data_IF_720826846212
#
_entry.id   IF_720826846212
#
_cell.length_a   1.000
_cell.length_b   1.000
_cell.length_c   1.000
_cell.angle_alpha   90.00
_cell.angle_beta   90.00
_cell.angle_gamma   90.00
#
_symmetry.space_group_name_H-M   'P 1'
#
loop_
_entity.id
_entity.type
_entity.pdbx_description
1 polymer ?
#
# COMPACT_ATOMS: atom_id res chain seq x y z
N UNK A 1 46.59 56.66 21.04
CA UNK A 1 46.24 56.36 19.89
C UNK A 1 45.84 55.01 20.39
N UNK A 2 45.76 54.33 21.27
CA UNK A 2 45.51 53.13 21.59
C UNK A 2 43.91 52.72 21.78
N UNK A 3 42.84 53.81 21.75
CA UNK A 3 41.67 53.34 21.75
C UNK A 3 39.99 53.80 20.60
N UNK A 4 41.64 54.32 20.02
CA UNK A 4 40.47 54.69 18.42
C UNK A 4 40.06 53.42 17.58
N UNK A 5 41.02 52.34 17.28
CA UNK A 5 41.38 50.69 16.89
C UNK A 5 40.14 50.09 17.62
N UNK A 6 39.94 50.17 18.57
CA UNK A 6 38.92 49.06 19.34
C UNK A 6 37.25 49.46 19.25
N UNK A 7 36.96 50.29 18.99
CA UNK A 7 35.79 50.93 18.41
C UNK A 7 35.26 50.94 17.02
N UNK A 8 36.10 50.13 15.98
CA UNK A 8 36.12 50.42 14.73
C UNK A 8 35.89 48.72 14.33
N UNK A 9 36.24 48.17 15.30
CA UNK A 9 36.16 46.24 15.10
C UNK A 9 34.96 45.65 15.82
N UNK A 10 34.31 46.68 16.58
CA UNK A 10 33.16 46.24 17.12
C UNK A 10 31.88 47.05 16.08
N UNK A 11 32.19 48.08 15.41
CA UNK A 11 31.30 48.23 14.55
C UNK A 11 30.98 47.66 13.16
N UNK A 12 32.10 46.80 12.62
CA UNK A 12 31.85 45.66 11.37
C UNK A 12 31.29 44.00 11.15
N UNK A 13 31.35 43.97 12.88
CA UNK A 13 31.08 42.65 13.34
C UNK A 13 29.23 42.80 13.70
N UNK A 14 28.69 43.86 13.38
CA UNK A 14 27.41 44.03 13.67
C UNK A 14 26.47 43.95 12.77
N UNK A 15 27.07 44.84 11.24
CA UNK A 15 26.64 44.58 9.87
C UNK A 15 27.07 43.12 9.44
N UNK A 16 27.44 42.37 9.84
CA UNK A 16 27.67 41.09 8.60
C UNK A 16 26.30 40.15 9.65
N UNK A 17 25.96 39.96 11.06
CA UNK A 17 24.94 39.33 11.18
C UNK A 17 23.52 39.49 11.08
N UNK A 18 23.01 40.82 10.34
CA UNK A 18 22.12 40.81 10.03
C UNK A 18 21.62 40.35 8.08
N UNK A 19 22.56 39.77 7.44
CA UNK A 19 22.24 39.65 6.23
C UNK A 19 21.94 37.95 6.20
N UNK A 20 22.37 37.20 7.21
CA UNK A 20 22.19 35.69 6.95
C UNK A 20 20.98 35.08 7.47
N UNK A 21 19.75 35.98 8.12
CA UNK A 21 19.00 35.63 7.82
C UNK A 21 18.29 35.41 6.83
N UNK A 22 18.44 34.66 5.56
CA UNK A 22 17.35 34.35 4.04
C UNK A 22 16.52 33.48 5.02
N UNK A 23 14.99 33.63 4.54
CA UNK A 23 14.17 33.23 5.19
C UNK A 23 13.58 32.11 3.93
N UNK A 24 14.58 31.07 4.46
CA UNK A 24 14.29 29.47 3.80
C UNK A 24 12.17 29.55 3.85
N UNK A 25 11.80 30.12 2.51
CA UNK A 25 10.16 29.88 2.66
C UNK A 25 10.78 28.40 2.26
N UNK A 26 10.40 27.48 2.89
CA UNK A 26 10.02 26.12 3.16
C UNK A 26 8.42 25.77 2.22
N UNK A 27 8.47 25.51 1.04
CA UNK A 27 7.83 25.71 -0.23
C UNK A 27 7.47 24.43 0.24
N UNK A 28 5.47 24.52 0.87
CA UNK A 28 4.88 23.56 1.32
C UNK A 28 4.53 23.04 -0.41
N UNK A 29 5.22 21.56 -0.81
CA UNK A 29 4.46 21.08 -2.03
C UNK A 29 3.04 20.95 -1.78
N UNK A 30 2.05 21.30 -2.53
CA UNK A 30 0.67 21.02 -2.61
C UNK A 30 0.79 19.76 -2.55
N UNK A 31 -0.56 19.14 -1.78
CA UNK A 31 -0.74 17.97 -1.56
C UNK A 31 -1.63 17.24 -2.48
N UNK A 32 -1.39 16.29 -3.22
CA UNK A 32 -1.49 15.59 -4.63
C UNK A 32 -2.93 14.45 -4.05
N UNK A 33 -4.06 14.99 -4.72
CA UNK A 33 -5.58 14.40 -4.76
C UNK A 33 -5.51 13.38 -5.63
N UNK A 34 -5.45 12.29 -4.75
CA UNK A 34 -5.96 10.41 -5.21
C UNK A 34 -6.75 10.62 -6.23
N UNK A 35 -8.03 11.20 -6.37
CA UNK A 35 -9.45 11.18 -6.80
C UNK A 35 -9.32 11.75 -8.04
N UNK A 36 -9.13 12.84 -8.33
CA UNK A 36 -8.33 14.03 -9.44
C UNK A 36 -7.07 13.58 -9.92
N UNK A 37 -6.44 13.47 -9.73
CA UNK A 37 -4.77 12.98 -10.07
C UNK A 37 -4.02 11.75 -10.06
N UNK A 38 -4.81 10.93 -8.92
CA UNK A 38 -3.74 9.60 -9.09
C UNK A 38 -5.41 8.33 -9.93
N UNK A 39 -6.03 8.46 -9.49
CA UNK A 39 -7.19 7.44 -9.88
C UNK A 39 -7.23 7.60 -11.26
N UNK A 40 -7.44 8.88 -11.89
CA UNK A 40 -7.42 8.64 -13.76
C UNK A 40 -6.03 8.61 -14.63
N UNK A 41 -5.10 8.24 -13.82
CA UNK A 41 -3.84 7.78 -13.91
C UNK A 41 -3.72 6.11 -14.04
N UNK A 42 -4.22 5.48 -13.09
CA UNK A 42 -4.19 4.23 -12.76
C UNK A 42 -5.84 3.80 -13.47
N UNK A 43 -6.89 4.01 -13.68
CA UNK A 43 -7.68 3.62 -14.42
C UNK A 43 -7.26 3.48 -16.33
N UNK A 44 -6.54 4.51 -16.46
CA UNK A 44 -6.14 4.66 -17.80
C UNK A 44 -4.95 3.85 -18.61
N UNK A 45 -4.23 3.58 -17.29
CA UNK A 45 -2.70 2.92 -17.76
C UNK A 45 -2.75 1.95 -17.06
N UNK A 46 -3.16 1.12 -16.03
CA UNK A 46 -3.41 -0.32 -14.98
C UNK A 46 -4.59 -1.08 -15.40
N UNK A 47 -5.57 -0.55 -15.32
CA UNK A 47 -6.69 -1.49 -14.86
C UNK A 47 -7.00 -2.77 -16.03
N UNK A 48 -6.48 -2.16 -16.44
CA UNK A 48 -6.86 -3.45 -18.36
C UNK A 48 -5.59 -4.71 -17.56
N UNK A 49 -4.79 -4.87 -16.89
CA UNK A 49 -4.34 -5.70 -16.03
C UNK A 49 -3.97 -6.02 -14.77
N UNK A 50 -4.21 -4.55 -13.95
CA UNK A 50 -4.47 -4.67 -12.59
C UNK A 50 -5.61 -4.45 -11.74
N UNK A 51 -6.87 -5.00 -12.20
CA UNK A 51 -7.95 -4.59 -11.39
C UNK A 51 -9.40 -5.38 -11.17
N UNK A 52 -10.14 -5.47 -10.72
CA UNK A 52 -10.86 -6.64 -10.47
C UNK A 52 -10.82 -7.70 -11.58
N UNK A 53 -10.85 -7.26 -12.81
CA UNK A 53 -11.03 -8.09 -13.95
C UNK A 53 -10.13 -8.70 -14.57
N UNK A 54 -8.81 -7.92 -14.28
CA UNK A 54 -7.44 -8.76 -14.56
C UNK A 54 -6.55 -8.70 -13.22
N UNK A 55 -6.15 -9.81 -12.86
CA UNK A 55 -5.14 -9.18 -11.49
C UNK A 55 -4.13 -10.37 -12.01
N UNK A 56 -3.38 -9.74 -12.73
CA UNK A 56 -2.10 -9.86 -12.84
C UNK A 56 -1.12 -9.91 -11.52
N UNK A 57 -0.18 -10.99 -11.63
CA UNK A 57 0.51 -11.10 -10.42
C UNK A 57 0.11 -10.53 -8.99
N UNK A 58 -1.47 -10.96 -8.80
CA UNK A 58 -1.85 -10.66 -7.88
C UNK A 58 -2.43 -9.43 -7.36
N UNK A 59 -2.00 -8.34 -8.23
CA UNK A 59 -1.61 -7.01 -7.99
C UNK A 59 -3.31 -6.53 -8.30
N UNK A 60 -4.18 -5.90 -7.38
CA UNK A 60 -5.09 -4.79 -7.92
C UNK A 60 -4.63 -3.20 -7.42
N UNK A 61 -5.07 -2.24 -8.55
CA UNK A 61 -4.69 -0.81 -8.22
C UNK A 61 -6.19 -0.22 -8.83
N UNK A 62 -7.44 -0.61 -8.41
CA UNK A 62 -8.65 -0.36 -8.80
C UNK A 62 -9.32 0.15 -7.35
N UNK A 63 -8.81 -0.02 -6.21
CA UNK A 63 -9.06 0.37 -4.98
C UNK A 63 -8.01 0.30 -3.74
N UNK A 64 -8.21 1.60 -3.15
CA UNK A 64 -6.73 1.87 -2.06
C UNK A 64 -6.72 0.63 -1.68
N UNK A 65 -7.54 0.18 -0.48
CA UNK A 65 -6.49 -0.92 0.26
C UNK A 65 -6.05 -2.27 -0.30
N UNK A 66 -6.39 -2.49 -1.79
CA UNK A 66 -5.33 -3.24 -2.47
C UNK A 66 -4.19 -2.74 -3.13
N UNK A 67 -4.27 -1.47 -3.26
CA UNK A 67 -3.21 -0.72 -3.93
C UNK A 67 -1.87 -0.82 -2.47
N UNK A 68 -2.46 -0.84 -1.01
CA UNK A 68 -1.56 -1.09 -0.21
C UNK A 68 -1.32 -2.50 0.33
N UNK A 69 -2.64 -3.27 0.20
CA UNK A 69 -2.19 -4.78 0.01
C UNK A 69 -1.07 -5.35 -0.87
N UNK A 70 -1.03 -4.57 -2.11
CA UNK A 70 0.18 -5.09 -3.34
C UNK A 70 -0.48 -6.23 -3.77
N UNK A 71 0.54 -7.04 -4.07
CA UNK A 71 0.50 -7.87 -5.00
C UNK A 71 0.93 -9.14 -4.16
N UNK A 72 1.24 -10.31 -5.13
CA UNK A 72 2.34 -11.79 -5.14
C UNK A 72 3.54 -11.57 -4.68
N UNK A 73 4.33 -10.27 -5.03
CA UNK A 73 5.75 -9.73 -4.37
C UNK A 73 5.41 -9.09 -3.20
N UNK A 74 4.14 -8.87 -2.43
CA UNK A 74 4.03 -8.04 -1.25
C UNK A 74 3.33 -6.68 -1.57
N UNK A 75 3.49 -5.73 -0.38
CA UNK A 75 3.00 -4.07 -1.06
C UNK A 75 3.42 -3.45 -2.22
N UNK A 76 2.70 -2.96 -3.14
CA UNK A 76 2.90 -2.44 -4.35
C UNK A 76 3.09 -0.75 -4.08
N UNK A 77 2.89 0.08 -3.31
CA UNK A 77 3.15 1.11 -2.13
C UNK A 77 3.87 1.09 -0.90
N UNK A 78 4.83 1.79 -0.47
CA UNK A 78 5.22 2.06 0.35
C UNK A 78 5.42 3.63 0.80
N UNK A 79 4.24 3.56 2.04
CA UNK A 79 3.89 5.02 2.16
C UNK A 79 5.39 5.81 2.50
N UNK A 80 5.71 7.43 2.04
CA UNK A 80 6.71 7.97 1.95
C UNK A 80 8.12 7.37 1.44
N UNK A 81 8.24 6.30 1.10
CA UNK A 81 9.28 5.45 0.30
C UNK A 81 9.00 5.28 -1.17
N UNK A 82 8.84 6.11 -2.04
CA UNK A 82 8.54 6.18 -3.39
C UNK A 82 10.12 5.23 -3.56
N UNK A 83 11.29 5.57 -3.73
CA UNK A 83 12.40 4.81 -4.05
C UNK A 83 12.17 3.09 -3.38
N UNK A 84 11.71 2.85 -2.78
CA UNK A 84 11.62 1.16 -2.01
C UNK A 84 10.24 0.84 -2.41
N UNK A 85 9.77 1.57 -3.01
CA UNK A 85 7.93 1.26 -3.76
C UNK A 85 8.35 0.44 -4.95
N UNK A 86 7.28 -0.94 -5.00
CA UNK A 86 7.19 -1.90 -6.33
C UNK A 86 6.83 -0.36 -7.61
N UNK A 87 5.37 -0.20 -7.16
CA UNK A 87 4.99 0.55 -7.89
C UNK A 87 5.67 1.74 -8.72
N UNK A 88 6.35 2.56 -7.90
CA UNK A 88 7.37 3.58 -8.68
C UNK A 88 8.83 2.90 -9.59
N UNK A 89 9.10 2.05 -8.70
CA UNK A 89 10.35 1.01 -9.33
C UNK A 89 9.77 0.41 -10.79
N UNK A 90 8.72 -0.15 -10.82
CA UNK A 90 8.17 -0.79 -12.00
C UNK A 90 7.84 0.63 -13.40
N UNK A 91 7.65 1.64 -12.82
CA UNK A 91 7.04 2.69 -13.73
C UNK A 91 8.46 3.63 -14.32
N UNK A 92 8.95 3.76 -13.65
CA UNK A 92 11.00 4.14 -13.76
C UNK A 92 11.50 3.09 -14.59
N UNK A 93 11.41 2.08 -14.71
CA UNK A 93 12.13 0.86 -15.48
C UNK A 93 13.59 0.66 -14.16
N UNK A 94 13.25 0.71 -13.07
CA UNK A 94 14.42 0.90 -11.76
C UNK A 94 14.05 -0.66 -11.42
N UNK A 95 15.42 -1.63 -10.92
CA UNK A 95 15.44 -2.40 -9.88
C UNK A 95 15.08 -3.82 -10.72
N UNK A 96 14.53 -4.52 -10.36
CA UNK A 96 14.43 -6.06 -10.56
C UNK A 96 12.88 -6.30 -10.92
N UNK A 97 12.28 -5.51 -11.56
CA UNK A 97 10.65 -5.53 -11.93
C UNK A 97 10.70 -4.92 -13.04
N UNK A 98 10.29 -5.80 -14.07
CA UNK A 98 9.80 -5.40 -15.37
C UNK A 98 9.30 -4.23 -15.47
N UNK A 99 9.66 -3.30 -16.63
CA UNK A 99 9.01 -1.94 -16.74
C UNK A 99 7.53 -2.02 -16.75
N UNK A 100 6.31 -1.11 -16.30
CA UNK A 100 5.42 -1.12 -16.37
C UNK A 100 4.57 0.29 -17.06
N UNK A 101 3.91 0.17 -17.81
CA UNK A 101 2.96 -0.76 -18.09
C UNK A 101 3.61 -1.94 -19.69
N UNK A 102 3.72 -2.92 -19.69
CA UNK A 102 3.94 -4.04 -20.35
C UNK A 102 3.51 -3.94 -21.91
N UNK A 103 4.62 -4.01 -22.88
CA UNK A 103 4.56 -3.85 -24.35
C UNK A 103 3.92 -2.48 -24.80
N UNK A 104 3.68 -1.33 -23.82
CA UNK A 104 3.08 0.18 -24.13
C UNK A 104 4.34 1.08 -23.63
N UNK A 105 4.05 2.02 -24.53
CA UNK A 105 4.91 3.27 -24.40
C UNK A 105 5.21 3.78 -23.02
N UNK A 106 6.12 4.34 -22.20
CA UNK A 106 5.86 4.47 -20.89
C UNK A 106 5.39 5.50 -20.49
N UNK A 107 4.81 5.29 -19.46
CA UNK A 107 4.48 6.81 -18.78
C UNK A 107 5.11 8.16 -18.96
N UNK A 108 3.96 9.42 -19.07
CA UNK A 108 5.13 10.81 -19.02
C UNK A 108 6.05 11.13 -17.71
N UNK A 109 6.80 11.79 -18.22
CA UNK A 109 7.69 12.21 -16.73
C UNK A 109 6.99 12.61 -15.77
N UNK A 110 5.98 13.73 -16.23
CA UNK A 110 5.33 14.29 -15.50
C UNK A 110 4.42 13.50 -14.75
N UNK A 111 3.52 12.33 -15.11
CA UNK A 111 2.88 11.45 -14.54
C UNK A 111 3.62 10.58 -13.45
N UNK A 112 4.69 9.93 -13.94
CA UNK A 112 5.46 9.27 -13.12
C UNK A 112 6.25 9.77 -11.67
N UNK A 113 6.28 11.31 -11.70
CA UNK A 113 6.47 12.30 -10.75
C UNK A 113 5.28 12.21 -9.98
N UNK A 114 4.00 12.68 -10.30
CA UNK A 114 2.56 12.54 -9.90
C UNK A 114 2.50 11.53 -8.82
N UNK A 115 2.88 10.44 -9.74
CA UNK A 115 2.86 9.33 -8.47
C UNK A 115 3.86 9.01 -7.22
N UNK A 116 5.08 9.27 -7.92
CA UNK A 116 6.25 9.54 -7.14
C UNK A 116 6.21 10.38 -5.73
N UNK A 117 5.70 11.34 -6.42
CA UNK A 117 5.26 12.82 -5.12
C UNK A 117 4.04 12.06 -4.17
N UNK A 118 2.82 11.79 -4.41
CA UNK A 118 1.73 10.85 -3.84
C UNK A 118 2.24 9.83 -2.79
N UNK A 119 3.05 8.75 -3.61
CA UNK A 119 4.18 7.65 -2.67
C UNK A 119 4.49 8.54 -1.25
N UNK A 120 5.23 9.41 -1.87
CA UNK A 120 6.60 10.61 -0.68
C UNK A 120 5.59 11.16 0.09
N UNK A 121 4.48 11.23 -0.29
CA UNK A 121 3.17 12.22 0.73
C UNK A 121 2.45 11.33 1.30
N UNK A 122 2.54 10.16 1.41
CA UNK A 122 1.86 8.80 2.56
C UNK A 122 1.14 8.15 1.77
N UNK A 123 1.45 8.58 0.34
CA UNK A 123 0.17 7.49 -0.35
C UNK A 123 -1.45 7.55 -0.30
N UNK A 124 -1.95 8.64 0.31
CA UNK A 124 -3.26 8.82 0.76
C UNK A 124 -3.93 8.54 -0.13
N UNK A 125 -4.97 7.56 0.28
CA UNK A 125 -5.90 6.61 0.05
C UNK A 125 -7.46 7.52 0.18
N UNK A 126 -8.76 6.96 -0.32
CA UNK A 126 -9.86 7.72 0.28
C UNK A 126 -10.11 6.89 1.42
N UNK A 127 -10.31 8.00 2.12
CA UNK A 127 -11.15 7.33 4.02
C UNK A 127 -12.12 5.59 3.54
N UNK A 128 -13.17 5.64 2.76
CA UNK A 128 -14.03 4.92 2.52
C UNK A 128 -12.99 3.53 1.75
N UNK A 129 -11.78 4.15 1.20
CA UNK A 129 -11.19 2.49 0.84
C UNK A 129 -10.13 2.06 1.40
N UNK A 130 -9.95 2.65 2.54
CA UNK A 130 -8.97 2.28 3.83
C UNK A 130 -8.59 0.50 4.27
N UNK A 131 -9.94 -0.35 4.27
CA UNK A 131 -10.19 -1.32 4.79
C UNK A 131 -10.86 -2.37 3.49
N UNK A 132 -10.08 -3.43 3.01
CA UNK A 132 -10.85 -4.24 2.25
C UNK A 132 -12.15 -4.70 3.66
N UNK A 133 -13.55 -4.65 2.76
CA UNK A 133 -14.53 -5.47 3.22
C UNK A 133 -13.99 -6.71 2.79
N UNK A 134 -14.02 -7.72 4.00
CA UNK A 134 -14.03 -9.35 3.81
C UNK A 134 -15.49 -9.50 3.11
N UNK A 135 -15.78 -9.04 2.10
CA UNK A 135 -17.41 -10.17 1.92
C UNK A 135 -16.77 -11.68 2.34
N UNK A 136 -17.32 -11.77 3.71
CA UNK A 136 -17.91 -13.05 3.78
C UNK A 136 -19.20 -13.76 2.79
N UNK A 137 -18.07 -14.34 2.31
CA UNK A 137 -19.15 -15.33 1.56
C UNK A 137 -20.24 -16.08 2.40
N UNK A 138 -21.39 -15.73 2.96
CA UNK A 138 -22.38 -16.18 3.83
C UNK A 138 -22.87 -17.37 2.52
N UNK A 139 -22.47 -18.91 2.51
CA UNK A 139 -23.31 -19.80 1.04
C UNK A 139 -23.67 -20.50 3.06
N UNK A 140 -24.56 -20.91 2.37
CA UNK A 140 -25.88 -22.23 3.05
C UNK A 140 -24.92 -23.32 2.27
N UNK A 141 -24.50 -23.72 1.36
CA UNK A 141 -23.98 -24.89 0.40
C UNK A 141 -23.12 -25.37 1.22
N UNK A 142 -23.00 -26.79 2.12
CA UNK A 142 -22.52 -27.42 2.54
C UNK A 142 -20.82 -27.56 2.54
N UNK A 143 -19.86 -27.52 1.08
CA UNK A 143 -18.33 -27.17 1.33
C UNK A 143 -18.06 -26.04 1.85
N UNK A 144 -18.51 -25.00 2.47
CA UNK A 144 -18.28 -24.07 2.33
C UNK A 144 -18.46 -23.47 4.14
N UNK A 145 -19.26 -24.56 4.63
CA UNK A 145 -19.07 -24.33 6.26
C UNK A 145 -17.68 -24.71 6.97
N UNK A 146 -17.34 -24.01 8.08
CA UNK A 146 -16.59 -24.79 8.58
C UNK A 146 -16.60 -26.15 9.28
N UNK A 147 -15.48 -26.58 8.72
CA UNK A 147 -15.29 -28.08 9.77
C UNK A 147 -15.45 -27.94 11.25
N UNK A 148 -16.86 -28.35 11.59
CA UNK A 148 -17.07 -29.07 12.71
C UNK A 148 -16.74 -30.08 13.19
N UNK A 149 -15.95 -30.30 14.49
CA UNK A 149 -15.89 -32.14 14.63
C UNK A 149 -16.71 -32.36 15.50
N UNK A 150 -18.51 -33.47 15.45
CA UNK A 150 -19.25 -33.20 16.23
C UNK A 150 -18.55 -34.30 17.07
N UNK A 151 -19.37 -34.32 18.21
CA UNK A 151 -19.30 -34.56 19.37
C UNK A 151 -19.70 -36.05 19.26
N UNK A 152 -18.70 -37.67 20.32
CA UNK A 152 -19.06 -39.02 19.82
C UNK A 152 -20.23 -39.00 20.54
N UNK A 153 -21.37 -39.69 20.16
CA UNK A 153 -22.87 -40.25 20.58
C UNK A 153 -22.06 -41.31 21.55
N UNK A 154 -22.60 -41.57 22.81
CA UNK A 154 -23.09 -42.23 23.69
C UNK A 154 -23.12 -43.45 23.14
N UNK A 155 -22.12 -44.65 23.46
CA UNK A 155 -22.95 -46.05 22.88
C UNK A 155 -22.47 -47.06 24.45
N UNK A 156 -23.33 -48.16 24.03
CA UNK A 156 -23.29 -49.39 25.40
C UNK A 156 -22.42 -49.85 25.13
N UNK A 157 -22.24 -50.35 23.89
CA UNK A 157 -21.03 -51.35 23.24
C UNK A 157 -19.32 -50.94 23.09
N UNK A 158 -19.30 -49.97 23.75
CA UNK A 158 -17.24 -49.26 23.58
C UNK A 158 -16.68 -50.50 23.41
N UNK A 159 -16.50 -51.53 23.48
CA UNK A 159 -15.31 -52.43 23.35
C UNK A 159 -15.14 -52.54 21.45
N UNK A 160 -16.59 -52.22 21.11
CA UNK A 160 -16.52 -52.17 19.23
C UNK A 160 -16.10 -51.26 18.86
N UNK A 161 -15.79 -49.88 19.60
CA UNK A 161 -15.65 -48.70 18.76
C UNK A 161 -14.16 -48.69 18.16
N UNK A 162 -13.57 -49.15 17.33
CA UNK A 162 -12.48 -48.61 16.61
C UNK A 162 -12.04 -47.67 16.63
N UNK A 163 -12.84 -47.04 15.59
CA UNK A 163 -13.01 -45.59 15.41
C UNK A 163 -14.10 -44.73 15.58
N UNK A 164 -13.70 -43.31 15.50
CA UNK A 164 -15.04 -42.93 15.80
C UNK A 164 -16.07 -42.79 15.34
N UNK A 165 -16.14 -43.48 14.26
CA UNK A 165 -17.29 -43.40 12.97
C UNK A 165 -17.90 -44.71 13.42
N UNK A 166 -17.18 -45.71 14.44
CA UNK A 166 -18.17 -46.41 14.85
C UNK A 166 -19.07 -46.11 15.89
N UNK A 167 -18.93 -45.24 16.55
CA UNK A 167 -19.75 -44.84 17.55
C UNK A 167 -21.04 -43.92 17.12
N UNK A 168 -20.91 -43.58 15.92
CA UNK A 168 -22.26 -42.75 14.94
C UNK A 168 -22.94 -44.24 14.69
N UNK A 169 -22.57 -45.12 14.05
CA UNK A 169 -23.66 -46.25 13.19
C UNK A 169 -24.04 -47.43 14.75
N UNK A 170 -23.20 -47.33 15.71
CA UNK A 170 -23.39 -47.92 16.99
C UNK A 170 -24.80 -47.02 17.84
N UNK A 171 -24.80 -45.71 17.24
CA UNK A 171 -26.18 -45.10 17.67
C UNK A 171 -27.52 -45.19 17.10
N UNK A 172 -27.30 -45.72 15.93
CA UNK A 172 -28.09 -46.02 15.22
C UNK A 172 -29.47 -47.46 15.34
N UNK A 173 -28.38 -48.09 15.86
CA UNK A 173 -28.78 -49.52 15.54
C UNK A 173 -29.17 -49.71 16.66
#
# INVERSE_FOLDING_TARGET
MRNLLRRVTTAVFILFVCVQIGWAVEKKQAQVDFEKQIRPLLKQHCYDCHSQQAVESGLRLDFGANILQGGDRGPAVIPGKSAESPLFLSLSGQGKIPRMPHDLPPLKPEEISLIQQWIDQGGSIPEGERTLQETQIKSDHWSFQPIRRPELPPVKQQAWVRNPIDAFILSRL
#
